data_IF_686211274710
#
_entry.id   IF_686211274710
#
_cell.length_a   1.000
_cell.length_b   1.000
_cell.length_c   1.000
_cell.angle_alpha   90.00
_cell.angle_beta   90.00
_cell.angle_gamma   90.00
#
_symmetry.space_group_name_H-M   'P 1'
#
loop_
_entity.id
_entity.type
_entity.pdbx_description
1 polymer ?
#
# COMPACT_ATOMS: atom_id res chain seq x y z
N UNK A 1 4.80 -73.44 32.06
CA UNK A 1 4.48 -72.55 32.64
C UNK A 1 3.86 -70.93 31.80
N UNK A 2 2.66 -70.78 32.57
CA UNK A 2 1.66 -69.69 31.69
C UNK A 2 2.23 -68.19 31.97
N UNK A 3 2.02 -67.15 30.97
CA UNK A 3 1.51 -65.96 31.09
C UNK A 3 1.37 -65.42 29.99
N UNK A 4 0.64 -65.52 28.55
CA UNK A 4 -0.76 -64.37 29.05
C UNK A 4 -0.18 -62.61 28.45
N UNK A 5 -0.56 -62.54 27.59
CA UNK A 5 -1.35 -61.39 26.98
C UNK A 5 -0.84 -59.53 27.05
N UNK A 6 -0.42 -58.94 26.44
CA UNK A 6 -0.20 -57.65 26.22
C UNK A 6 -0.28 -56.74 24.70
N UNK A 7 -1.15 -57.18 23.72
CA UNK A 7 -1.94 -56.16 22.75
C UNK A 7 -1.57 -54.51 23.43
N UNK A 8 -0.48 -53.81 22.83
CA UNK A 8 -0.36 -52.51 22.91
C UNK A 8 -0.43 -52.00 21.48
N UNK A 9 -1.88 -51.49 21.53
CA UNK A 9 -1.83 -50.73 20.50
C UNK A 9 -0.78 -49.63 20.32
N UNK A 10 -0.46 -49.59 19.19
CA UNK A 10 0.72 -48.67 18.29
C UNK A 10 -0.33 -47.56 18.11
N UNK A 11 -1.16 -46.82 18.68
CA UNK A 11 -1.96 -46.25 18.37
C UNK A 11 -1.25 -44.17 17.84
N UNK A 12 -1.28 -44.24 16.63
CA UNK A 12 -0.99 -43.33 15.57
C UNK A 12 -1.24 -41.91 16.57
N UNK A 13 -0.51 -41.06 16.62
CA UNK A 13 -0.67 -39.77 16.91
C UNK A 13 0.32 -38.69 15.71
N UNK A 14 -0.39 -38.81 14.38
CA UNK A 14 -0.31 -37.68 13.90
C UNK A 14 -0.42 -36.52 14.13
N UNK A 15 0.75 -35.95 14.80
CA UNK A 15 0.49 -34.88 15.02
C UNK A 15 0.06 -34.06 13.26
N UNK A 16 -1.24 -33.93 13.24
CA UNK A 16 -1.17 -32.28 12.19
C UNK A 16 -1.07 -31.34 12.97
N UNK A 17 0.20 -30.96 12.56
CA UNK A 17 0.51 -29.51 12.73
C UNK A 17 -0.49 -28.69 11.57
N UNK A 18 -1.67 -28.94 11.72
CA UNK A 18 -2.22 -27.70 11.43
C UNK A 18 -1.65 -26.52 11.60
N UNK A 19 -0.64 -25.96 10.58
CA UNK A 19 -0.38 -24.61 10.25
C UNK A 19 -0.98 -23.97 10.74
N UNK A 20 -1.52 -23.18 12.36
CA UNK A 20 -2.36 -22.00 12.12
C UNK A 20 -1.71 -21.05 11.25
N UNK A 21 -2.66 -21.00 10.14
CA UNK A 21 -2.72 -19.94 9.27
C UNK A 21 -2.57 -18.79 9.55
N UNK A 22 -1.19 -18.70 9.78
CA UNK A 22 -0.66 -16.92 10.65
C UNK A 22 -1.52 -15.93 10.11
N UNK A 23 -2.23 -15.66 10.79
CA UNK A 23 -3.03 -14.19 10.27
C UNK A 23 -1.62 -13.55 9.40
N UNK A 24 -1.93 -13.23 8.07
CA UNK A 24 -0.90 -12.09 7.69
C UNK A 24 -0.66 -10.81 8.44
N UNK A 25 0.31 -10.39 8.73
CA UNK A 25 0.90 -9.60 9.57
C UNK A 25 0.60 -7.64 8.99
N UNK A 26 -0.35 -8.15 8.50
CA UNK A 26 -1.36 -6.40 7.95
C UNK A 26 -1.96 -6.76 8.42
N UNK A 27 -2.55 -6.05 9.99
CA UNK A 27 -3.66 -6.29 10.58
C UNK A 27 -4.82 -6.91 10.42
N UNK A 28 -5.02 -8.04 11.01
CA UNK A 28 -6.47 -8.71 11.11
C UNK A 28 -6.51 -10.08 12.54
N UNK A 29 -6.66 -9.50 13.58
CA UNK A 29 -7.39 -10.51 14.48
C UNK A 29 -7.34 -9.85 15.65
N UNK A 30 -7.85 -8.54 16.13
CA UNK A 30 -7.70 -7.74 17.19
C UNK A 30 -6.86 -7.12 17.96
N UNK A 31 -5.83 -7.31 17.18
CA UNK A 31 -4.42 -6.55 17.78
C UNK A 31 -4.05 -5.60 17.46
N UNK A 32 -3.76 -4.32 18.02
CA UNK A 32 -3.20 -3.11 17.86
C UNK A 32 -2.14 -3.49 16.68
N UNK A 33 -1.73 -2.61 15.27
CA UNK A 33 -0.81 -2.73 14.57
C UNK A 33 0.66 -2.30 15.16
N UNK A 34 1.79 -3.83 15.19
CA UNK A 34 2.54 -3.30 16.18
C UNK A 34 3.85 -3.17 14.97
N UNK A 35 3.34 -2.70 14.01
CA UNK A 35 4.49 -2.73 12.66
C UNK A 35 4.99 -1.67 13.03
N UNK A 36 6.68 -2.03 12.49
CA UNK A 36 7.85 -0.85 12.76
C UNK A 36 7.56 -0.02 12.37
N UNK A 37 7.66 1.60 12.80
CA UNK A 37 7.92 2.75 12.32
C UNK A 37 8.90 3.50 12.75
N UNK A 38 9.29 4.86 11.89
CA UNK A 38 10.21 5.79 12.26
C UNK A 38 9.37 7.29 11.63
N UNK A 39 9.85 7.68 12.50
CA UNK A 39 9.06 9.01 12.69
C UNK A 39 10.50 10.08 11.91
N UNK A 40 10.35 10.72 10.76
CA UNK A 40 11.70 11.61 10.21
C UNK A 40 11.98 12.84 10.78
N UNK A 41 12.90 12.89 11.53
CA UNK A 41 13.13 13.98 12.69
C UNK A 41 13.39 15.95 11.63
N UNK A 42 13.84 15.36 10.45
CA UNK A 42 13.97 16.45 9.38
C UNK A 42 13.45 16.15 7.86
N UNK A 43 13.64 16.65 7.04
CA UNK A 43 13.28 16.86 5.29
C UNK A 43 13.97 15.66 4.89
N UNK A 44 13.62 14.41 4.51
CA UNK A 44 14.41 13.24 4.26
C UNK A 44 13.70 13.03 2.58
N UNK A 45 14.03 11.39 1.96
CA UNK A 45 13.55 11.31 1.03
C UNK A 45 12.85 9.61 1.24
N UNK A 46 12.06 9.08 0.69
CA UNK A 46 11.38 7.75 0.99
C UNK A 46 10.67 7.28 -0.76
N UNK A 47 11.36 6.13 -0.96
CA UNK A 47 11.06 5.47 -2.22
C UNK A 47 10.96 6.64 -3.27
N UNK A 48 11.75 7.36 -3.15
CA UNK A 48 11.85 8.32 -4.48
C UNK A 48 11.17 9.91 -4.34
N UNK A 49 10.57 9.74 -3.06
CA UNK A 49 9.32 10.79 -2.68
C UNK A 49 10.19 11.91 -1.48
N UNK A 50 10.67 13.23 -1.85
CA UNK A 50 10.83 13.76 -0.67
C UNK A 50 9.40 14.02 0.48
N UNK A 51 10.22 13.74 1.54
CA UNK A 51 9.06 13.82 2.66
C UNK A 51 9.27 14.73 3.53
N UNK A 52 8.74 15.90 4.56
CA UNK A 52 8.51 16.63 5.47
C UNK A 52 8.93 16.07 6.68
N UNK A 53 10.10 16.59 7.75
CA UNK A 53 9.91 15.96 9.16
C UNK A 53 8.66 16.10 9.70
N UNK A 54 8.37 14.57 10.22
CA UNK A 54 7.22 14.23 11.19
C UNK A 54 6.62 13.06 10.10
N UNK A 55 7.06 13.02 9.40
CA UNK A 55 6.27 12.03 8.15
C UNK A 55 6.27 10.26 9.11
N UNK A 56 5.80 9.40 8.96
CA UNK A 56 5.58 8.07 9.66
C UNK A 56 6.03 7.36 8.34
N UNK A 57 7.22 6.18 8.64
CA UNK A 57 8.39 5.74 7.55
C UNK A 57 7.35 3.98 8.30
N UNK A 58 6.33 3.07 7.83
CA UNK A 58 6.21 1.99 8.34
C UNK A 58 6.88 0.52 7.51
N UNK A 59 7.31 -0.13 8.27
CA UNK A 59 7.76 -1.39 7.75
C UNK A 59 7.45 -2.98 7.43
N UNK A 60 7.80 -3.21 6.83
CA UNK A 60 7.88 -4.74 7.42
C UNK A 60 8.51 -5.04 8.48
N UNK A 61 8.35 -6.11 9.83
CA UNK A 61 8.68 -6.69 10.61
C UNK A 61 9.92 -7.49 9.66
N UNK A 62 10.95 -7.63 9.99
CA UNK A 62 11.91 -8.94 9.64
C UNK A 62 12.18 -9.81 10.64
N UNK A 63 11.87 -9.11 12.07
CA UNK A 63 12.32 -9.95 12.86
C UNK A 63 11.34 -9.70 14.16
N UNK A 64 10.89 -10.85 14.80
CA UNK A 64 9.71 -10.72 15.74
C UNK A 64 10.14 -9.64 16.57
N UNK A 65 11.58 -9.05 17.11
CA UNK A 65 11.42 -7.83 17.92
C UNK A 65 11.24 -6.18 17.78
N UNK A 66 11.39 -6.61 16.17
CA UNK A 66 11.06 -5.61 15.54
C UNK A 66 9.80 -4.80 15.36
N UNK A 67 9.49 -3.84 16.54
CA UNK A 67 7.53 -3.80 16.40
C UNK A 67 7.85 -2.22 16.71
N UNK A 68 6.74 -1.36 16.40
CA UNK A 68 6.28 0.00 17.11
C UNK A 68 7.20 0.87 16.60
N UNK A 69 7.87 2.00 17.50
CA UNK A 69 8.50 3.03 16.51
C UNK A 69 10.39 2.45 16.82
N UNK A 70 10.83 3.04 15.94
CA UNK A 70 11.97 2.73 15.87
C UNK A 70 13.12 3.82 16.03
N UNK A 71 14.15 4.11 16.62
CA UNK A 71 15.24 5.07 16.55
C UNK A 71 15.58 5.72 15.64
N UNK A 72 15.57 4.27 14.43
CA UNK A 72 16.51 5.66 13.38
C UNK A 72 15.52 4.48 12.09
N UNK A 73 16.01 4.91 11.13
CA UNK A 73 15.30 4.40 9.64
C UNK A 73 15.20 3.06 9.81
N UNK A 74 14.91 2.07 9.55
CA UNK A 74 15.26 0.55 8.77
C UNK A 74 14.96 0.62 6.94
N UNK A 75 15.67 -0.26 6.84
CA UNK A 75 15.92 -0.41 4.83
C UNK A 75 14.99 -0.35 4.62
N UNK A 76 14.88 0.51 3.85
CA UNK A 76 13.80 1.44 2.72
C UNK A 76 13.45 0.22 1.86
N UNK A 77 13.62 -0.55 1.17
CA UNK A 77 13.48 -2.13 0.39
C UNK A 77 12.01 -2.85 2.05
N UNK A 78 11.97 -2.21 3.01
CA UNK A 78 11.01 -3.09 3.45
C UNK A 78 9.91 -2.01 3.93
N UNK A 79 9.98 -0.71 3.26
CA UNK A 79 9.22 -0.12 3.89
C UNK A 79 7.59 -0.36 2.88
N UNK A 80 6.83 -0.39 3.47
CA UNK A 80 5.43 -0.37 3.39
C UNK A 80 4.35 0.56 3.61
N UNK A 81 4.84 1.50 4.21
CA UNK A 81 4.02 2.88 4.30
C UNK A 81 4.47 4.26 5.14
N UNK A 82 3.92 5.21 4.20
CA UNK A 82 4.54 6.17 4.06
C UNK A 82 3.33 7.50 4.37
N UNK A 83 3.14 8.00 5.46
CA UNK A 83 2.46 8.69 6.12
C UNK A 83 3.02 10.36 6.26
N UNK A 84 2.20 11.35 5.58
CA UNK A 84 2.65 12.81 6.12
C UNK A 84 1.76 13.04 7.16
N UNK A 85 2.45 14.01 8.23
CA UNK A 85 1.77 14.66 9.38
C UNK A 85 0.18 15.50 9.00
N UNK A 86 0.13 15.53 10.33
CA UNK A 86 -1.56 15.85 9.82
C UNK A 86 -1.41 17.53 9.31
N UNK A 87 -2.68 17.86 8.60
CA UNK A 87 -2.49 19.00 7.88
C UNK A 87 -0.99 19.52 6.77
N UNK A 88 -1.05 18.10 6.63
CA UNK A 88 0.30 18.25 5.37
C UNK A 88 -0.08 17.48 4.01
N UNK A 89 0.41 17.69 3.01
CA UNK A 89 0.00 16.87 1.53
C UNK A 89 1.43 17.36 0.58
N UNK A 90 1.99 15.97 -0.52
CA UNK A 90 2.64 16.35 -1.15
C UNK A 90 1.64 16.24 -2.23
N UNK A 91 1.65 17.54 -3.68
CA UNK A 91 1.49 17.06 -4.87
C UNK A 91 2.21 16.21 -5.33
N UNK A 92 1.43 15.15 -5.80
CA UNK A 92 2.12 13.94 -6.31
C UNK A 92 0.86 13.34 -7.23
N UNK A 93 1.50 13.71 -9.23
CA UNK A 93 0.65 13.92 -9.88
C UNK A 93 0.50 14.73 -10.13
N UNK A 94 0.55 15.71 -9.33
CA UNK A 94 -0.99 16.84 -9.43
C UNK A 94 -2.06 17.22 -8.56
N UNK A 95 -2.35 15.39 -7.42
CA UNK A 95 -2.98 15.63 -6.68
C UNK A 95 -2.56 15.86 -5.22
N UNK A 96 -3.00 16.59 -3.96
CA UNK A 96 -2.20 16.58 -2.75
C UNK A 96 -2.80 15.19 -2.12
N UNK A 97 -1.29 14.15 -1.56
CA UNK A 97 -1.50 12.91 -0.85
C UNK A 97 -0.98 13.53 0.15
N UNK A 98 -1.35 12.59 1.09
CA UNK A 98 -0.81 12.20 2.74
C UNK A 98 -0.90 11.09 2.99
N UNK A 99 -0.74 9.41 2.12
CA UNK A 99 -0.58 8.47 2.46
C UNK A 99 -0.13 7.73 0.85
N UNK A 100 0.64 7.16 1.07
CA UNK A 100 1.26 5.80 0.17
C UNK A 100 1.29 4.33 1.36
N UNK A 101 0.35 3.45 0.82
CA UNK A 101 0.44 2.36 1.61
C UNK A 101 0.60 0.69 0.59
N UNK A 102 2.02 0.42 0.79
CA UNK A 102 2.15 -1.12 -0.21
C UNK A 102 0.92 -2.08 0.00
N UNK A 103 0.56 -2.88 -1.05
CA UNK A 103 -0.57 -3.96 -1.20
C UNK A 103 0.06 -4.88 -0.29
N UNK A 104 -1.05 -5.07 0.80
CA UNK A 104 -1.36 -6.38 1.45
C UNK A 104 -0.99 -7.90 1.00
N UNK A 105 -1.16 -8.11 -0.12
CA UNK A 105 -0.77 -8.85 -0.52
C UNK A 105 0.57 -9.12 -1.12
N UNK A 106 1.63 -9.82 -0.69
CA UNK A 106 3.00 -9.45 -1.11
C UNK A 106 2.81 -10.12 -2.89
N UNK A 107 2.46 -10.61 -3.54
CA UNK A 107 2.18 -10.95 -4.70
C UNK A 107 1.79 -10.14 -5.64
N UNK A 108 1.22 -9.08 -4.70
CA UNK A 108 1.17 -7.51 -5.71
C UNK A 108 2.04 -6.29 -5.96
N UNK A 109 2.90 -6.88 -6.73
CA UNK A 109 3.75 -5.04 -6.69
C UNK A 109 3.03 -4.03 -6.87
N UNK A 110 2.81 -3.42 -5.98
CA UNK A 110 2.44 -1.61 -6.00
C UNK A 110 1.79 -1.14 -4.65
N UNK A 111 1.36 -0.45 -4.81
CA UNK A 111 0.81 0.70 -3.54
C UNK A 111 -0.57 1.12 -3.90
N UNK A 112 -1.36 1.66 -3.06
CA UNK A 112 -2.72 2.64 -3.14
C UNK A 112 -1.34 3.93 -2.49
N UNK A 113 -2.11 5.21 -3.08
CA UNK A 113 -2.15 6.81 -3.03
C UNK A 113 -3.41 7.01 -2.86
N UNK A 114 -3.85 7.60 -1.49
CA UNK A 114 -4.65 8.46 -0.58
C UNK A 114 -4.93 10.36 -0.96
N UNK A 115 -6.06 10.19 -1.45
CA UNK A 115 -6.01 11.74 -1.59
C UNK A 115 -6.14 12.44 -0.22
N UNK A 116 -5.22 13.53 0.28
CA UNK A 116 -5.34 14.22 1.54
C UNK A 116 -6.51 15.04 1.78
N UNK A 117 -7.43 14.38 2.93
CA UNK A 117 -8.91 14.84 3.26
C UNK A 117 -9.11 16.63 3.00
N UNK A 118 -9.69 16.99 2.45
CA UNK A 118 -9.86 18.99 2.71
C UNK A 118 -8.70 20.03 1.76
N UNK A 119 -7.66 18.92 0.98
CA UNK A 119 -6.86 19.89 0.21
C UNK A 119 -7.64 19.51 -0.98
N UNK A 120 -7.41 21.08 -1.98
CA UNK A 120 -7.82 20.82 -3.21
C UNK A 120 -7.14 21.06 -4.14
N UNK A 121 -6.93 20.17 -5.42
CA UNK A 121 -6.16 19.91 -6.72
C UNK A 121 -6.57 21.22 -7.25
N UNK A 122 -5.53 22.22 -7.69
CA UNK A 122 -6.54 23.07 -8.69
C UNK A 122 -5.44 22.86 -9.96
N UNK A 123 -4.75 21.87 -10.21
CA UNK A 123 -4.34 21.37 -11.31
C UNK A 123 -5.59 20.53 -12.47
N UNK A 124 -5.57 20.57 -13.95
CA UNK A 124 -6.36 19.77 -14.03
C UNK A 124 -5.65 19.27 -15.57
N UNK A 125 -5.77 18.24 -15.56
CA UNK A 125 -5.35 17.51 -16.88
C UNK A 125 -6.46 15.86 -17.55
N UNK A 126 -6.47 15.35 -18.26
CA UNK A 126 -7.01 14.13 -18.68
C UNK A 126 -6.83 13.24 -17.70
N UNK A 127 -5.90 12.96 -17.04
CA UNK A 127 -5.83 11.57 -15.47
C UNK A 127 -6.51 12.58 -14.28
N UNK A 128 -6.18 13.88 -14.34
CA UNK A 128 -6.29 14.54 -12.80
C UNK A 128 -7.80 14.11 -12.88
N UNK A 129 -8.67 14.37 -14.48
CA UNK A 129 -10.22 14.61 -14.17
C UNK A 129 -10.79 13.42 -13.85
N UNK A 130 -9.88 12.17 -14.68
CA UNK A 130 -10.35 10.99 -14.40
C UNK A 130 -10.17 10.47 -13.02
N UNK A 131 -8.87 10.60 -12.29
CA UNK A 131 -8.89 10.30 -10.84
C UNK A 131 -9.80 10.97 -9.84
N UNK A 132 -9.94 12.53 -10.36
CA UNK A 132 -10.95 13.21 -8.98
C UNK A 132 -12.39 12.26 -9.69
N UNK A 133 -12.37 12.10 -10.70
CA UNK A 133 -13.80 11.73 -10.48
C UNK A 133 -14.17 10.20 -9.72
N UNK A 134 -12.81 9.55 -9.84
CA UNK A 134 -12.89 8.37 -8.66
C UNK A 134 -13.27 8.32 -7.37
N UNK A 135 -13.19 9.95 -6.34
CA UNK A 135 -13.57 10.13 -5.14
C UNK A 135 -12.90 9.60 -4.23
N UNK A 136 -11.78 8.50 -4.46
CA UNK A 136 -11.41 7.61 -3.87
C UNK A 136 -9.27 7.54 -4.26
N UNK A 137 -8.93 6.98 -3.53
CA UNK A 137 -7.78 6.39 -3.54
C UNK A 137 -7.19 5.88 -5.10
N UNK A 138 -5.66 5.59 -5.49
CA UNK A 138 -5.38 4.87 -6.49
C UNK A 138 -4.70 3.36 -6.10
N UNK A 139 -5.10 2.27 -6.33
CA UNK A 139 -4.11 1.48 -6.58
C UNK A 139 -3.42 1.17 -7.73
N UNK A 140 -2.20 1.03 -7.43
CA UNK A 140 -1.07 1.33 -8.08
C UNK A 140 -0.19 0.01 -8.84
N UNK A 141 0.18 -0.66 -9.65
CA UNK A 141 0.92 -1.33 -9.72
C UNK A 141 2.26 -0.97 -9.94
N UNK A 142 3.16 -1.52 -9.97
CA UNK A 142 4.40 -1.19 -10.32
C UNK A 142 5.79 -2.15 -11.14
N UNK A 143 6.58 -1.72 -12.26
CA UNK A 143 7.34 -2.38 -12.47
C UNK A 143 8.63 -2.23 -11.74
N UNK A 144 9.19 -1.31 -11.17
CA UNK A 144 9.86 -1.21 -9.63
C UNK A 144 9.26 -0.69 -8.82
N UNK A 145 9.29 -1.94 -7.92
CA UNK A 145 8.75 -1.63 -6.36
C UNK A 145 9.34 -0.62 -5.30
N UNK A 146 10.82 -0.17 -5.87
CA UNK A 146 11.76 0.77 -5.09
C UNK A 146 11.73 2.07 -5.49
N UNK A 147 10.57 2.33 -6.50
CA UNK A 147 10.19 3.39 -7.44
C UNK A 147 8.82 4.20 -7.20
N UNK A 148 8.58 4.78 -6.23
CA UNK A 148 7.00 5.62 -6.04
C UNK A 148 6.82 6.98 -6.64
N UNK A 149 7.82 7.15 -6.72
CA UNK A 149 7.90 8.59 -7.33
C UNK A 149 6.96 8.92 -8.47
N UNK A 150 6.11 9.39 -8.92
CA UNK A 150 5.15 9.97 -9.77
C UNK A 150 5.85 9.72 -10.88
N UNK A 151 5.93 8.79 -11.64
CA UNK A 151 6.75 7.95 -13.14
C UNK A 151 5.87 7.27 -14.05
N UNK A 152 5.33 7.93 -15.28
CA UNK A 152 4.35 6.62 -16.04
C UNK A 152 4.80 5.76 -16.09
N UNK A 153 6.04 5.47 -16.81
CA UNK A 153 7.19 4.67 -17.26
C UNK A 153 7.22 3.68 -16.19
N UNK A 154 6.88 3.53 -14.89
CA UNK A 154 6.94 2.73 -13.86
C UNK A 154 5.65 1.94 -13.30
N UNK A 155 4.39 2.78 -13.93
CA UNK A 155 3.35 2.68 -13.25
C UNK A 155 1.98 2.54 -14.09
N UNK A 156 1.06 1.50 -13.56
CA UNK A 156 -0.18 1.28 -14.10
C UNK A 156 -1.01 1.33 -12.95
N UNK A 157 -1.98 2.22 -13.07
CA UNK A 157 -3.65 1.80 -12.07
C UNK A 157 -4.28 0.41 -12.65
N UNK A 158 -4.23 0.39 -11.36
CA UNK A 158 -5.08 -0.53 -11.43
C UNK A 158 -6.84 -0.95 -10.94
N UNK A 159 -6.67 -0.12 -9.71
CA UNK A 159 -7.84 0.36 -9.27
C UNK A 159 -8.37 1.82 -8.88
N UNK A 160 -9.53 2.36 -8.87
CA UNK A 160 -9.80 3.74 -8.48
C UNK A 160 -10.94 3.59 -7.75
N UNK A 161 -11.86 3.55 -6.65
CA UNK A 161 -12.53 3.34 -5.80
C UNK A 161 -13.43 2.17 -6.33
N UNK A 162 -14.72 2.26 -7.05
CA UNK A 162 -15.06 1.33 -7.71
C UNK A 162 -14.67 0.85 -9.24
N UNK A 163 -13.76 1.39 -10.02
CA UNK A 163 -13.06 0.81 -11.27
C UNK A 163 -12.29 -0.31 -10.45
N UNK A 164 -11.92 -1.45 -10.44
CA UNK A 164 -10.92 -2.61 -9.74
C UNK A 164 -10.77 -3.23 -11.30
N UNK A 165 -9.78 -3.41 -11.26
CA UNK A 165 -9.26 -4.66 -12.63
C UNK A 165 -9.61 -5.92 -12.00
N UNK A 166 -10.38 -6.48 -13.07
CA UNK A 166 -10.93 -7.80 -13.33
C UNK A 166 -10.54 -8.58 -12.48
N UNK A 167 -10.90 -9.26 -11.72
CA UNK A 167 -10.77 -10.35 -11.13
C UNK A 167 -11.42 -11.65 -10.63
N UNK A 168 -11.43 -12.94 -10.13
CA UNK A 168 -11.94 -13.86 -10.47
C UNK A 168 -13.11 -13.99 -9.41
N UNK A 169 -13.40 -12.70 -8.43
CA UNK A 169 -14.27 -12.65 -7.69
C UNK A 169 -15.68 -12.00 -8.34
N UNK A 170 -15.42 -10.93 -9.39
CA UNK A 170 -16.21 -10.13 -9.92
C UNK A 170 -17.03 -10.90 -10.94
N UNK A 171 -18.04 -11.11 -10.74
CA UNK A 171 -19.32 -11.85 -11.79
C UNK A 171 -20.14 -10.88 -12.49
N UNK A 172 -20.32 -9.43 -12.15
CA UNK A 172 -21.36 -8.77 -13.24
C UNK A 172 -19.97 -7.88 -14.31
N UNK A 173 -20.42 -8.54 -15.65
CA UNK A 173 -19.95 -8.39 -17.00
C UNK A 173 -19.97 -6.80 -17.15
N UNK A 174 -21.31 -6.15 -17.23
CA UNK A 174 -21.41 -4.51 -17.69
C UNK A 174 -20.51 -3.85 -16.65
N UNK A 175 -20.42 -3.92 -14.98
CA UNK A 175 -19.90 -3.17 -14.32
C UNK A 175 -18.19 -3.55 -14.41
N UNK A 176 -18.13 -4.47 -15.23
CA UNK A 176 -16.56 -5.14 -15.77
C UNK A 176 -16.25 -4.17 -16.56
N UNK A 177 -17.04 -4.47 -17.68
CA UNK A 177 -16.22 -3.65 -18.58
C UNK A 177 -16.75 -2.12 -18.78
N UNK A 178 -17.25 -0.84 -17.72
CA UNK A 178 -16.92 0.10 -17.52
C UNK A 178 -15.99 0.47 -16.90
N UNK A 179 -15.71 -0.72 -15.49
CA UNK A 179 -14.34 -0.52 -14.94
C UNK A 179 -13.26 -1.06 -16.16
N UNK A 180 -12.97 -1.63 -16.49
CA UNK A 180 -11.75 -2.20 -17.30
C UNK A 180 -11.93 -1.18 -19.17
N UNK A 181 -12.73 -0.27 -19.54
CA UNK A 181 -12.67 0.94 -20.26
C UNK A 181 -12.57 1.96 -19.46
N UNK A 182 -12.09 2.26 -18.04
CA UNK A 182 -12.37 3.42 -17.27
C UNK A 182 -10.92 2.89 -16.99
N UNK A 183 -10.28 1.87 -16.85
CA UNK A 183 -8.75 1.77 -16.06
C UNK A 183 -8.07 1.96 -17.50
N UNK A 184 -8.37 1.56 -18.71
CA UNK A 184 -7.81 2.44 -19.95
C UNK A 184 -7.23 3.21 -20.62
N UNK A 185 -8.53 4.11 -20.19
CA UNK A 185 -8.30 5.70 -19.90
C UNK A 185 -7.54 6.63 -19.47
N UNK A 186 -7.89 5.77 -18.12
CA UNK A 186 -6.55 6.61 -16.42
C UNK A 186 -5.16 6.62 -17.07
N UNK A 187 -4.96 4.95 -17.64
CA UNK A 187 -3.61 4.27 -17.79
C UNK A 187 -3.10 5.47 -19.32
N UNK A 188 -4.29 5.72 -20.19
CA UNK A 188 -3.68 6.13 -21.34
C UNK A 188 -3.54 7.78 -21.11
N UNK A 189 -4.01 8.39 -20.47
CA UNK A 189 -3.90 9.76 -19.58
C UNK A 189 -2.88 9.36 -19.17
N UNK A 190 -2.37 8.79 -18.12
CA UNK A 190 -1.09 8.68 -17.27
C UNK A 190 -0.02 8.82 -18.04
N UNK A 191 0.17 7.66 -19.39
CA UNK A 191 1.19 7.60 -20.33
C UNK A 191 1.52 9.08 -21.48
N UNK A 192 0.30 10.00 -21.38
CA UNK A 192 0.68 11.26 -22.00
C UNK A 192 1.79 12.18 -20.63
N UNK A 193 2.06 12.06 -19.66
CA UNK A 193 2.73 12.61 -18.44
C UNK A 193 4.04 12.52 -17.99
N UNK A 194 4.56 13.17 -17.96
CA UNK A 194 6.10 13.45 -17.78
C UNK A 194 6.21 12.50 -16.27
N UNK A 195 7.81 11.73 -16.25
CA UNK A 195 8.27 11.58 -14.58
C UNK A 195 8.42 13.27 -13.76
N UNK A 196 7.40 13.17 -12.87
CA UNK A 196 7.54 14.43 -12.10
C UNK A 196 8.73 14.58 -10.78
N UNK A 197 9.39 15.52 -11.47
CA UNK A 197 10.52 15.82 -10.76
C UNK A 197 10.74 16.83 -9.31
N UNK A 198 9.50 17.79 -8.92
CA UNK A 198 8.93 18.35 -8.35
C UNK A 198 7.99 17.99 -7.63
N UNK A 199 8.25 17.66 -6.09
CA UNK A 199 7.14 17.53 -5.29
C UNK A 199 6.68 18.57 -4.28
N UNK A 200 6.34 19.58 -4.62
CA UNK A 200 5.53 20.81 -3.46
C UNK A 200 4.91 20.14 -2.36
N UNK A 201 5.29 20.61 -1.06
CA UNK A 201 4.83 20.11 0.26
C UNK A 201 3.71 21.20 0.11
N UNK A 202 2.39 21.12 0.59
CA UNK A 202 1.11 22.40 1.21
C UNK A 202 1.37 21.60 2.38
N UNK A 203 0.84 22.97 3.37
CA UNK A 203 0.28 22.99 4.92
C UNK A 203 -0.68 23.70 4.65
N UNK A 204 -1.53 23.26 5.14
CA UNK A 204 -3.22 23.78 5.80
C UNK A 204 -2.35 24.19 7.22
N UNK A 205 -2.71 25.64 7.94
CA UNK A 205 -2.78 26.22 9.10
C UNK A 205 -3.27 25.21 10.22
N UNK A 206 -3.35 24.91 11.03
CA UNK A 206 -3.40 23.91 12.05
C UNK A 206 -4.55 25.01 13.08
N UNK A 207 -5.45 24.56 13.28
CA UNK A 207 -6.75 25.29 13.67
C UNK A 207 -6.65 25.53 15.25
#
# INVERSE_FOLDING_TARGET
>A
MNKIFGLGLLSLISICLSACSGCPMIAGCNGTDRSPYFITPMNSQARGIPVPPQTKLTYQSQHFRQTHQQTHALEEQNLTGIALPENTAILWGGMPIDKFFQFSNPEMKGFSVYPAIGFKSEQSNAFLNLWKSCESDLSIYLKNTNDWSFNPSNMEIRGCGRFQQRSEYIDDELRQNQADDFLRKINQALQQLPKQQNYPIIQRPSK
#
